data_IF_822964252032
#
_entry.id   IF_822964252032
#
_cell.length_a   1.000
_cell.length_b   1.000
_cell.length_c   1.000
_cell.angle_alpha   90.00
_cell.angle_beta   90.00
_cell.angle_gamma   90.00
#
_symmetry.space_group_name_H-M   'P 1'
#
loop_
_entity.id
_entity.type
_entity.pdbx_description
1 polymer ?
#
# COMPACT_ATOMS: atom_id res chain seq x y z
N UNK A 1 11.16 10.41 -42.09
CA UNK A 1 10.37 11.51 -41.86
C UNK A 1 8.79 10.71 -42.32
N UNK A 2 8.68 10.56 -40.57
CA UNK A 2 7.36 9.66 -40.72
C UNK A 2 6.17 11.01 -40.19
N UNK A 3 5.16 11.19 -40.84
CA UNK A 3 4.21 12.33 -40.59
C UNK A 3 3.19 11.41 -40.23
N UNK A 4 2.85 12.40 -38.57
CA UNK A 4 1.27 11.72 -38.38
C UNK A 4 0.17 12.41 -38.54
N UNK A 5 -1.13 11.70 -38.56
CA UNK A 5 -2.26 12.29 -39.06
C UNK A 5 -2.64 13.41 -37.70
N UNK A 6 -3.71 14.76 -37.95
CA UNK A 6 -3.92 15.13 -37.16
C UNK A 6 -5.28 14.18 -36.76
N UNK A 7 -5.59 14.50 -35.12
CA UNK A 7 -6.55 13.95 -34.09
C UNK A 7 -7.76 14.88 -34.57
N UNK A 8 -8.82 14.56 -35.31
CA UNK A 8 -10.50 15.41 -34.99
C UNK A 8 -11.04 14.70 -34.21
N UNK A 9 -10.63 15.86 -32.45
CA UNK A 9 -11.96 16.04 -31.73
C UNK A 9 -13.16 16.10 -32.32
N UNK A 10 -14.53 15.28 -31.99
CA UNK A 10 -15.60 15.77 -32.26
C UNK A 10 -15.90 16.92 -31.43
N UNK A 11 -16.28 18.32 -31.21
CA UNK A 11 -17.19 19.07 -30.79
C UNK A 11 -18.40 18.33 -30.29
N UNK A 12 -19.05 18.22 -29.20
CA UNK A 12 -19.91 17.98 -28.99
C UNK A 12 -20.91 19.14 -29.38
N UNK A 13 -22.24 18.89 -30.03
CA UNK A 13 -23.27 20.53 -29.91
C UNK A 13 -24.21 20.14 -28.45
N UNK A 14 -24.14 21.05 -28.12
CA UNK A 14 -25.18 21.13 -26.48
C UNK A 14 -26.30 21.57 -27.28
N UNK A 15 -27.27 20.60 -27.63
CA UNK A 15 -28.71 21.37 -28.15
C UNK A 15 -29.76 21.55 -27.20
N UNK A 16 -29.82 22.75 -26.80
CA UNK A 16 -30.52 23.32 -26.08
C UNK A 16 -32.27 22.61 -26.43
N UNK A 17 -32.67 22.08 -26.07
CA UNK A 17 -34.44 22.29 -26.13
C UNK A 17 -35.07 23.11 -25.44
N UNK A 18 -35.55 23.82 -26.35
CA UNK A 18 -36.52 25.20 -25.77
C UNK A 18 -38.04 24.20 -25.26
N UNK A 19 -37.99 24.58 -24.34
CA UNK A 19 -39.72 23.97 -24.34
C UNK A 19 -40.10 25.40 -23.50
N UNK A 20 -41.47 25.42 -24.84
CA UNK A 20 -42.48 26.36 -24.46
C UNK A 20 -42.89 26.62 -23.22
N UNK A 21 -43.16 27.46 -22.23
CA UNK A 21 -44.32 27.55 -20.79
C UNK A 21 -45.30 28.26 -21.49
N UNK A 22 -46.13 27.31 -21.10
CA UNK A 22 -48.19 28.04 -21.00
C UNK A 22 -48.11 28.67 -19.87
N UNK A 23 -48.98 29.74 -20.26
CA UNK A 23 -49.56 30.73 -19.07
C UNK A 23 -50.20 29.94 -18.32
N UNK A 24 -49.56 29.17 -17.18
CA UNK A 24 -49.73 29.33 -15.45
C UNK A 24 -50.09 30.48 -14.83
N UNK A 25 -50.86 30.45 -13.68
CA UNK A 25 -51.19 31.42 -13.07
C UNK A 25 -50.12 31.59 -12.02
N UNK A 26 -49.67 32.83 -11.68
CA UNK A 26 -48.28 32.82 -10.87
C UNK A 26 -49.36 33.23 -9.32
N UNK A 27 -49.40 32.13 -8.03
CA UNK A 27 -49.36 33.25 -7.10
C UNK A 27 -48.74 34.36 -6.51
N UNK A 28 -49.34 35.26 -5.44
CA UNK A 28 -48.97 36.50 -5.19
C UNK A 28 -47.34 36.14 -4.66
N UNK A 29 -46.61 36.80 -5.00
CA UNK A 29 -45.06 37.05 -5.12
C UNK A 29 -44.69 36.83 -3.29
N UNK A 30 -43.83 35.63 -3.48
CA UNK A 30 -43.59 36.09 -2.15
C UNK A 30 -41.68 36.92 -1.86
N UNK A 31 -41.92 37.59 -0.91
CA UNK A 31 -40.39 38.36 -0.95
C UNK A 31 -39.21 37.64 -1.59
N UNK A 32 -38.70 37.87 -2.86
CA UNK A 32 -37.29 37.52 -3.34
C UNK A 32 -36.32 37.51 -1.78
N UNK A 33 -36.45 36.26 -1.61
CA UNK A 33 -35.48 35.71 -1.01
C UNK A 33 -33.94 36.05 -1.65
N UNK A 34 -33.83 37.44 -1.23
CA UNK A 34 -32.12 38.47 -1.69
C UNK A 34 -30.83 36.98 -1.73
N UNK A 35 -30.83 36.71 -2.45
CA UNK A 35 -29.69 35.67 -2.95
C UNK A 35 -28.63 36.43 -2.77
N UNK A 36 -27.85 35.88 -1.80
CA UNK A 36 -26.78 35.96 -1.22
C UNK A 36 -25.86 36.12 -2.22
N UNK A 37 -25.54 36.79 -2.93
CA UNK A 37 -24.42 36.86 -3.95
C UNK A 37 -23.21 36.87 -3.09
N UNK A 38 -22.89 35.54 -3.25
CA UNK A 38 -21.74 35.51 -2.48
C UNK A 38 -20.26 36.32 -2.17
N UNK A 39 -20.07 37.34 -1.70
CA UNK A 39 -18.87 38.09 -1.78
C UNK A 39 -17.78 37.65 -2.41
N UNK A 40 -17.09 38.45 -3.36
CA UNK A 40 -16.18 38.19 -4.01
C UNK A 40 -14.95 37.30 -3.14
N UNK A 41 -14.37 36.29 -2.87
CA UNK A 41 -13.34 36.21 -2.25
C UNK A 41 -11.87 37.04 -2.25
N UNK A 42 -11.54 37.54 -1.51
CA UNK A 42 -10.24 38.68 -1.89
C UNK A 42 -8.94 37.54 -1.94
N UNK A 43 -9.02 38.20 -2.69
CA UNK A 43 -7.37 37.35 -3.26
C UNK A 43 -5.85 37.79 -2.64
N UNK A 44 -5.46 37.18 -2.00
CA UNK A 44 -4.10 37.48 -0.84
C UNK A 44 -3.08 38.09 -2.24
N UNK A 45 -2.16 39.46 -1.56
CA UNK A 45 -1.47 39.93 -2.44
C UNK A 45 -0.10 38.82 -2.78
N UNK A 46 0.45 38.96 -3.94
CA UNK A 46 1.57 38.57 -4.52
C UNK A 46 2.63 38.58 -3.00
N UNK A 47 3.41 39.12 -2.56
CA UNK A 47 4.15 39.62 -1.91
C UNK A 47 3.73 38.37 -0.30
N UNK A 48 2.51 39.03 0.17
CA UNK A 48 1.95 37.73 1.01
C UNK A 48 1.74 36.42 0.90
N UNK A 49 1.57 35.73 -0.45
CA UNK A 49 1.93 34.57 -0.82
C UNK A 49 3.26 34.39 -1.09
N UNK A 50 4.46 35.23 -1.70
CA UNK A 50 6.06 34.74 -1.39
C UNK A 50 6.41 34.61 -0.62
N UNK A 51 5.91 35.14 0.97
CA UNK A 51 6.25 35.18 2.16
C UNK A 51 5.54 33.85 2.96
N UNK A 52 4.54 33.08 2.31
CA UNK A 52 3.99 31.99 3.40
C UNK A 52 4.46 31.07 2.40
N UNK A 53 4.76 31.03 0.77
CA UNK A 53 6.07 29.94 0.34
C UNK A 53 7.18 29.68 0.76
N UNK A 54 8.22 30.70 1.11
CA UNK A 54 8.93 30.97 1.86
C UNK A 54 9.00 30.25 3.02
N UNK A 55 8.28 30.81 4.01
CA UNK A 55 8.49 30.38 4.62
C UNK A 55 7.88 28.64 5.22
N UNK A 56 7.40 27.69 4.35
CA UNK A 56 6.44 26.99 4.01
C UNK A 56 8.00 25.36 3.52
N UNK A 57 8.60 26.27 2.67
CA UNK A 57 9.77 25.86 2.28
C UNK A 57 11.31 25.52 3.60
N UNK A 58 11.09 25.94 4.63
CA UNK A 58 11.50 26.66 5.94
C UNK A 58 11.45 25.25 6.35
N UNK A 59 10.02 25.49 7.16
CA UNK A 59 9.43 24.95 8.23
C UNK A 59 7.94 24.26 7.71
N UNK A 60 8.17 23.26 6.92
CA UNK A 60 6.47 22.37 6.87
C UNK A 60 5.23 22.39 7.99
N UNK A 61 6.11 22.24 9.28
CA UNK A 61 5.03 21.68 10.50
C UNK A 61 5.50 23.14 11.45
N UNK A 62 4.87 24.21 11.41
CA UNK A 62 4.74 25.32 12.06
C UNK A 62 3.91 25.02 13.04
N UNK A 63 4.24 25.39 14.41
CA UNK A 63 3.48 25.76 15.28
C UNK A 63 2.25 26.81 15.97
N UNK A 64 1.39 26.50 16.73
CA UNK A 64 0.43 27.86 16.73
C UNK A 64 1.08 29.05 16.74
N UNK A 65 1.79 29.31 17.49
CA UNK A 65 2.93 30.41 17.88
C UNK A 65 3.68 31.03 16.52
N UNK A 66 4.10 29.76 16.08
CA UNK A 66 4.92 30.93 14.84
C UNK A 66 3.83 31.05 13.83
N UNK A 67 2.49 30.54 13.96
CA UNK A 67 1.57 31.16 12.92
C UNK A 67 1.56 32.45 13.08
N UNK A 68 1.05 32.78 14.50
CA UNK A 68 0.72 34.03 14.94
C UNK A 68 1.24 35.09 14.67
N UNK A 69 2.91 34.61 15.11
CA UNK A 69 3.67 35.55 14.44
C UNK A 69 4.09 36.01 13.05
N UNK A 70 3.41 34.66 12.06
CA UNK A 70 3.71 35.01 10.32
C UNK A 70 2.47 35.57 10.20
N UNK A 71 1.59 35.66 10.80
CA UNK A 71 -0.12 35.97 10.78
C UNK A 71 0.44 38.15 10.94
N UNK A 72 0.94 38.48 12.01
CA UNK A 72 1.35 39.19 12.23
C UNK A 72 2.16 39.69 11.44
N UNK A 73 3.31 39.41 10.33
CA UNK A 73 4.56 39.71 9.43
C UNK A 73 3.23 40.14 8.26
N UNK A 74 2.36 39.11 8.18
CA UNK A 74 1.29 39.18 6.51
C UNK A 74 0.72 40.41 7.22
N UNK A 75 0.13 40.98 8.00
CA UNK A 75 -0.29 42.39 8.35
C UNK A 75 0.63 43.42 7.89
N UNK A 76 1.84 43.45 8.12
CA UNK A 76 2.98 44.48 7.89
C UNK A 76 2.66 44.66 6.58
N UNK A 77 2.35 43.80 5.65
CA UNK A 77 2.29 44.07 3.88
C UNK A 77 0.51 44.61 3.78
N UNK A 78 0.98 45.99 2.88
CA UNK A 78 -0.16 46.68 2.58
C UNK A 78 -1.21 45.52 1.79
N UNK A 79 -2.42 45.52 2.19
CA UNK A 79 -3.33 44.38 1.36
C UNK A 79 -3.65 43.82 2.07
N UNK A 80 -2.97 43.03 2.94
CA UNK A 80 -3.52 41.46 3.44
C UNK A 80 -4.01 42.09 5.31
N UNK A 81 -4.05 43.20 5.60
CA UNK A 81 -5.07 43.03 6.66
C UNK A 81 -6.36 42.40 7.20
N UNK A 82 -6.86 41.95 6.17
CA UNK A 82 -8.27 41.83 6.15
C UNK A 82 -8.17 39.43 6.21
N UNK A 83 -6.93 39.14 6.16
CA UNK A 83 -6.58 37.38 6.56
C UNK A 83 -6.38 37.40 7.96
N UNK A 84 -7.43 36.25 8.44
CA UNK A 84 -7.50 35.95 9.73
C UNK A 84 -6.32 34.17 9.67
N UNK A 85 -6.52 34.53 10.94
CA UNK A 85 -5.37 32.91 11.48
C UNK A 85 -6.57 31.97 11.11
N UNK A 86 -7.68 31.74 11.11
CA UNK A 86 -8.17 30.36 10.17
C UNK A 86 -8.23 30.36 9.00
N UNK A 87 -8.02 31.56 7.81
CA UNK A 87 -7.71 31.50 6.82
C UNK A 87 -6.01 30.85 6.67
N UNK A 88 -5.32 31.56 7.69
CA UNK A 88 -3.88 30.76 7.54
C UNK A 88 -3.72 29.58 7.93
N UNK A 89 -4.63 28.44 8.69
CA UNK A 89 -4.64 27.75 9.83
C UNK A 89 -5.25 26.75 8.29
N UNK A 90 -6.09 27.31 7.53
CA UNK A 90 -6.87 26.69 6.03
C UNK A 90 -5.99 26.72 5.41
N UNK A 91 -4.74 27.64 5.00
CA UNK A 91 -3.78 27.57 3.79
C UNK A 91 -3.00 26.27 3.85
N UNK A 92 -2.60 26.54 5.39
CA UNK A 92 -1.11 25.51 5.64
C UNK A 92 -2.10 23.80 5.42
N UNK A 93 -2.90 24.07 6.21
CA UNK A 93 -4.03 22.41 5.94
C UNK A 93 -3.92 22.34 3.92
N UNK A 94 -4.05 22.77 3.36
CA UNK A 94 -4.14 22.72 2.24
C UNK A 94 -3.13 22.69 1.49
N UNK A 95 -1.90 23.17 2.17
CA UNK A 95 -0.54 22.82 1.64
C UNK A 95 0.15 21.67 1.71
N UNK A 96 -0.66 20.91 3.25
CA UNK A 96 -0.15 19.64 3.77
C UNK A 96 -0.83 18.74 2.84
N UNK A 97 -1.91 18.96 2.59
CA UNK A 97 -2.80 17.93 1.65
C UNK A 97 -2.74 17.83 0.25
N UNK A 98 -1.64 19.04 -0.26
CA UNK A 98 -1.38 18.97 -1.90
C UNK A 98 -0.20 18.63 -1.77
N UNK A 99 1.01 18.16 -0.40
CA UNK A 99 2.13 17.98 -0.60
C UNK A 99 2.41 16.76 0.30
N UNK A 100 1.27 15.97 1.27
CA UNK A 100 1.03 14.45 0.67
C UNK A 100 1.00 14.23 -0.39
N UNK A 101 1.56 13.62 -1.06
CA UNK A 101 1.43 12.88 -2.49
C UNK A 101 0.41 12.58 -2.64
N UNK A 102 -0.74 13.23 -3.70
CA UNK A 102 -1.83 12.98 -3.38
C UNK A 102 -1.87 11.12 -3.61
N UNK A 103 -2.83 10.79 -2.54
CA UNK A 103 -2.65 9.33 -3.03
C UNK A 103 -3.18 9.07 -4.23
N UNK A 104 -2.47 8.98 -5.07
CA UNK A 104 -2.98 8.67 -6.47
C UNK A 104 -4.38 7.47 -5.74
N UNK A 105 -5.44 7.96 -6.52
CA UNK A 105 -6.77 7.03 -5.54
C UNK A 105 -6.04 5.89 -5.89
N UNK A 106 -6.21 4.89 -4.56
CA UNK A 106 -5.22 4.10 -4.60
C UNK A 106 -5.97 3.03 -5.70
N UNK A 107 -5.08 2.93 -7.25
CA UNK A 107 -5.67 2.32 -8.52
C UNK A 107 -5.83 1.00 -7.29
N UNK A 108 -7.43 0.03 -8.02
CA UNK A 108 -7.79 -1.33 -7.70
C UNK A 108 -6.58 -2.17 -7.75
N UNK A 109 -5.52 -2.06 -8.36
CA UNK A 109 -4.44 -2.18 -8.00
C UNK A 109 -3.02 -2.03 -6.77
N UNK A 110 -3.77 -0.97 -5.99
CA UNK A 110 -2.42 -0.73 -5.10
C UNK A 110 -3.12 -0.84 -3.90
N UNK A 111 -4.51 -1.51 -3.81
CA UNK A 111 -5.50 -1.95 -2.94
C UNK A 111 -5.34 -2.83 -2.61
N UNK A 112 -5.50 -3.72 -3.93
CA UNK A 112 -5.06 -5.50 -3.58
C UNK A 112 -3.79 -6.24 -3.93
N UNK A 113 -2.62 -5.06 -4.03
CA UNK A 113 -1.57 -5.70 -3.95
C UNK A 113 -0.51 -4.18 -3.75
N UNK A 114 -0.72 -3.75 -2.25
CA UNK A 114 0.53 -2.91 -1.60
C UNK A 114 2.12 -3.18 -2.09
N UNK A 115 2.62 -4.63 -2.20
CA UNK A 115 3.74 -4.89 -2.54
C UNK A 115 3.98 -4.58 -3.92
N UNK A 116 3.39 -4.56 -5.09
CA UNK A 116 3.70 -4.14 -6.21
C UNK A 116 4.06 -2.88 -6.81
N UNK A 117 5.18 -2.40 -6.74
CA UNK A 117 5.72 -1.37 -7.67
C UNK A 117 4.69 -1.21 -8.95
N UNK A 118 4.60 0.25 -10.04
CA UNK A 118 4.35 0.43 -10.79
C UNK A 118 5.45 -0.50 -12.34
N UNK A 119 6.42 -0.62 -11.78
CA UNK A 119 8.01 -1.06 -12.43
C UNK A 119 7.69 -2.21 -12.07
N UNK A 120 7.41 -2.92 -10.92
CA UNK A 120 7.37 -4.48 -11.10
C UNK A 120 6.08 -5.17 -11.65
N UNK A 121 5.10 -4.36 -12.20
CA UNK A 121 3.52 -5.25 -13.01
C UNK A 121 4.20 -5.16 -14.34
N UNK A 122 4.77 -3.97 -15.05
CA UNK A 122 5.84 -4.31 -16.31
C UNK A 122 6.44 -5.23 -16.48
N UNK A 123 7.40 -5.49 -15.62
CA UNK A 123 8.49 -6.74 -15.62
C UNK A 123 7.27 -8.05 -15.46
N UNK A 124 6.71 -8.03 -14.65
CA UNK A 124 5.39 -9.06 -14.50
C UNK A 124 4.58 -9.46 -15.83
N UNK A 125 4.87 -8.30 -16.44
CA UNK A 125 3.63 -8.70 -17.66
C UNK A 125 4.95 -9.52 -18.88
N UNK A 126 5.90 -8.66 -18.90
CA UNK A 126 6.94 -9.28 -19.63
C UNK A 126 7.11 -10.95 -19.06
N UNK A 127 7.35 -11.11 -17.92
CA UNK A 127 7.59 -12.58 -17.47
C UNK A 127 6.21 -13.50 -17.66
N UNK A 128 5.20 -12.87 -17.79
CA UNK A 128 3.81 -13.75 -18.10
C UNK A 128 3.91 -14.37 -19.64
N UNK A 129 4.38 -13.06 -20.42
CA UNK A 129 4.45 -13.44 -21.59
C UNK A 129 5.32 -14.22 -22.63
N UNK A 130 6.14 -14.76 -21.02
CA UNK A 130 7.30 -16.31 -21.27
C UNK A 130 6.51 -17.43 -21.11
N UNK A 131 6.14 -16.95 -19.61
CA UNK A 131 5.46 -18.49 -19.33
C UNK A 131 4.40 -17.61 -18.30
N UNK A 132 2.94 -18.05 -19.69
CA UNK A 132 1.55 -17.70 -19.48
C UNK A 132 0.97 -18.88 -17.53
N UNK A 133 1.61 -19.74 -17.52
CA UNK A 133 1.29 -20.51 -16.82
C UNK A 133 2.14 -20.98 -15.41
N UNK A 134 2.92 -20.07 -14.80
CA UNK A 134 4.35 -20.49 -13.73
C UNK A 134 3.86 -21.04 -12.96
N UNK A 135 4.92 -21.69 -12.49
CA UNK A 135 4.61 -22.69 -11.31
C UNK A 135 4.77 -22.02 -10.20
N UNK A 136 4.62 -22.11 -8.79
CA UNK A 136 4.67 -21.67 -7.44
C UNK A 136 5.80 -21.52 -7.32
N UNK A 137 7.02 -22.27 -7.81
CA UNK A 137 8.30 -22.03 -7.42
C UNK A 137 8.61 -20.96 -8.22
N UNK A 138 8.70 -20.58 -9.57
CA UNK A 138 8.96 -19.99 -10.35
C UNK A 138 8.02 -18.22 -9.73
N UNK A 139 6.75 -17.96 -9.32
CA UNK A 139 6.31 -17.02 -8.77
C UNK A 139 7.02 -16.58 -7.22
N UNK A 140 7.47 -17.74 -6.80
CA UNK A 140 8.28 -17.31 -5.51
C UNK A 140 9.59 -16.73 -5.48
N UNK A 141 10.21 -17.49 -7.01
CA UNK A 141 11.46 -16.46 -7.85
C UNK A 141 11.46 -15.14 -8.09
N UNK A 142 9.96 -14.96 -8.69
CA UNK A 142 9.87 -13.50 -9.15
C UNK A 142 9.66 -12.70 -7.71
N UNK A 143 8.81 -13.26 -6.75
CA UNK A 143 8.51 -12.44 -5.86
C UNK A 143 10.07 -11.72 -5.25
N UNK A 144 10.63 -12.70 -5.04
CA UNK A 144 11.88 -11.96 -4.53
C UNK A 144 12.64 -11.14 -4.92
N UNK A 145 12.55 -11.31 -6.41
CA UNK A 145 13.67 -10.22 -7.48
C UNK A 145 12.69 -9.05 -7.70
N UNK A 146 11.30 -9.25 -7.60
CA UNK A 146 10.89 -8.03 -7.36
C UNK A 146 10.36 -7.45 -6.61
N UNK A 147 10.97 -7.69 -5.46
CA UNK A 147 11.08 -7.20 -3.62
C UNK A 147 9.38 -6.80 -3.57
N UNK A 148 8.54 -7.50 -3.66
CA UNK A 148 7.08 -7.99 -3.55
C UNK A 148 6.60 -9.23 -2.60
N UNK A 149 5.96 -9.39 -1.94
CA UNK A 149 5.25 -10.79 -1.68
C UNK A 149 4.52 -11.90 -2.38
N UNK A 150 4.75 -12.84 -2.23
CA UNK A 150 4.04 -14.16 -2.57
C UNK A 150 2.92 -13.84 -3.21
N UNK A 151 2.75 -13.53 -2.30
CA UNK A 151 0.84 -13.59 -2.16
C UNK A 151 0.52 -12.51 -3.09
N UNK A 152 0.81 -11.04 -3.06
CA UNK A 152 0.12 -10.27 -4.28
C UNK A 152 1.18 -10.54 -5.49
N UNK A 153 2.34 -11.12 -6.11
CA UNK A 153 2.37 -12.17 -7.05
C UNK A 153 1.47 -12.76 -7.70
N UNK A 154 0.88 -13.76 -6.52
CA UNK A 154 0.05 -14.59 -7.40
C UNK A 154 -1.21 -14.26 -7.54
N UNK A 155 -1.48 -13.41 -6.37
CA UNK A 155 -3.01 -12.89 -6.74
C UNK A 155 -2.90 -12.03 -8.04
N UNK A 156 -1.98 -11.14 -7.74
CA UNK A 156 -1.91 -10.62 -9.66
C UNK A 156 -1.99 -11.59 -10.95
N UNK A 157 -1.31 -12.42 -10.96
CA UNK A 157 -1.30 -13.11 -11.97
C UNK A 157 -2.57 -13.84 -12.05
N UNK A 158 -3.25 -14.54 -11.24
CA UNK A 158 -4.70 -14.73 -11.05
C UNK A 158 -5.50 -13.98 -11.65
N UNK A 159 -5.35 -12.47 -11.54
CA UNK A 159 -6.45 -11.97 -11.54
C UNK A 159 -6.39 -11.52 -13.36
N UNK A 160 -4.65 -10.97 -13.56
CA UNK A 160 -4.47 -10.91 -14.72
C UNK A 160 -4.95 -12.41 -15.97
N UNK A 161 -5.19 -13.51 -16.14
CA UNK A 161 -5.52 -14.69 -15.88
C UNK A 161 -6.79 -14.61 -16.48
N UNK A 162 -7.93 -13.66 -15.64
CA UNK A 162 -9.31 -13.41 -15.84
C UNK A 162 -9.75 -12.27 -16.37
N UNK A 163 -8.65 -11.50 -16.47
CA UNK A 163 -8.73 -10.54 -17.58
C UNK A 163 -8.48 -10.68 -18.63
N UNK A 164 -7.57 -12.05 -18.92
CA UNK A 164 -7.01 -12.16 -20.62
C UNK A 164 -8.45 -13.02 -21.17
N UNK A 165 -8.82 -12.35 -21.80
CA UNK A 165 -10.45 -12.73 -22.74
C UNK A 165 -9.95 -14.25 -23.18
N UNK A 166 -10.53 -15.03 -22.66
CA UNK A 166 -10.64 -16.44 -22.77
C UNK A 166 -10.46 -16.88 -24.20
N UNK A 167 -9.33 -16.44 -25.08
CA UNK A 167 -9.19 -16.34 -26.00
C UNK A 167 -9.82 -17.67 -27.14
N UNK A 168 -11.16 -18.29 -27.11
CA UNK A 168 -11.74 -18.85 -27.46
C UNK A 168 -11.82 -19.89 -26.77
N UNK A 169 -12.67 -20.15 -25.56
CA UNK A 169 -14.49 -20.74 -25.85
C UNK A 169 -14.24 -21.32 -26.85
N UNK A 170 -13.23 -22.08 -28.03
CA UNK A 170 -14.28 -22.78 -29.02
C UNK A 170 -15.87 -22.55 -29.14
N UNK A 171 -16.37 -21.91 -29.26
CA UNK A 171 -17.55 -21.86 -29.72
C UNK A 171 -16.94 -22.61 -30.58
N UNK A 172 -17.58 -23.85 -30.64
CA UNK A 172 -17.41 -24.96 -31.65
C UNK A 172 -18.40 -24.24 -32.53
N UNK A 173 -17.57 -23.41 -33.88
CA UNK A 173 -18.81 -23.21 -35.31
C UNK A 173 -19.45 -24.67 -34.93
N UNK A 174 -20.79 -24.46 -35.28
CA UNK A 174 -21.64 -25.87 -35.19
C UNK A 174 -20.91 -27.10 -35.84
N UNK A 175 -20.32 -28.09 -35.77
CA UNK A 175 -19.41 -28.84 -36.39
C UNK A 175 -20.67 -29.20 -37.61
N UNK A 176 -20.93 -29.30 -39.04
CA UNK A 176 -21.66 -29.10 -39.57
C UNK A 176 -22.19 -31.61 -39.57
N UNK A 177 -23.48 -30.99 -39.57
CA UNK A 177 -24.00 -32.55 -39.20
C UNK A 177 -23.02 -33.57 -39.94
N UNK A 178 -23.11 -34.65 -38.80
CA UNK A 178 -22.23 -35.95 -39.81
C UNK A 178 -22.57 -36.09 -40.90
N UNK A 179 -21.84 -35.92 -41.74
CA UNK A 179 -21.79 -36.44 -43.18
C UNK A 179 -22.07 -37.79 -43.44
N UNK A 180 -23.16 -38.44 -43.67
CA UNK A 180 -22.96 -40.19 -43.66
C UNK A 180 -22.14 -40.42 -45.14
N UNK A 181 -20.80 -40.73 -45.17
CA UNK A 181 -20.43 -41.03 -45.94
C UNK A 181 -20.05 -42.55 -45.12
N UNK A 182 -20.69 -43.78 -46.35
CA UNK A 182 -20.50 -45.11 -45.81
C UNK A 182 -19.16 -45.46 -45.67
N UNK A 183 -18.89 -46.11 -44.52
CA UNK A 183 -17.28 -46.50 -44.22
C UNK A 183 -17.23 -48.06 -45.32
N UNK A 184 -16.09 -48.33 -46.01
CA UNK A 184 -15.56 -49.53 -46.12
C UNK A 184 -14.62 -50.39 -44.85
N UNK A 185 -15.89 -51.79 -44.85
CA UNK A 185 -15.87 -52.84 -44.59
C UNK A 185 -14.32 -53.13 -44.49
N UNK A 186 -13.50 -53.53 -43.10
CA UNK A 186 -12.35 -53.57 -43.10
C UNK A 186 -11.91 -54.39 -41.61
N UNK A 187 -11.79 -55.62 -42.03
CA UNK A 187 -11.31 -56.21 -41.27
C UNK A 187 -11.12 -56.19 -39.67
N UNK A 188 -11.75 -57.23 -39.28
CA UNK A 188 -11.62 -58.46 -37.42
C UNK A 188 -10.08 -58.48 -37.37
N UNK A 189 -9.49 -57.61 -36.29
CA UNK A 189 -8.27 -58.49 -35.52
C UNK A 189 -8.32 -59.12 -34.08
N UNK A 190 -7.84 -60.20 -33.78
CA UNK A 190 -7.76 -60.91 -32.88
C UNK A 190 -7.80 -60.29 -31.39
N UNK A 191 -8.09 -60.53 -30.50
CA UNK A 191 -8.24 -60.39 -28.99
C UNK A 191 -6.53 -60.35 -28.32
N UNK A 192 -5.77 -60.05 -28.50
CA UNK A 192 -4.75 -59.95 -27.13
C UNK A 192 -4.90 -60.07 -25.96
N UNK A 193 -5.34 -61.22 -25.34
CA UNK A 193 -4.77 -61.86 -23.59
C UNK A 193 -3.52 -61.48 -23.18
N UNK A 194 -3.17 -60.83 -22.44
CA UNK A 194 -1.54 -60.88 -21.27
C UNK A 194 -1.44 -59.72 -21.13
N UNK A 195 -1.05 -59.24 -19.41
CA UNK A 195 -0.95 -60.56 -18.48
C UNK A 195 -0.51 -59.56 -17.26
N UNK A 196 -1.16 -59.94 -16.36
CA UNK A 196 -0.80 -58.77 -14.93
C UNK A 196 0.40 -59.44 -14.61
N UNK A 197 0.99 -58.01 -14.36
CA UNK A 197 2.34 -57.79 -13.66
C UNK A 197 1.91 -57.04 -11.96
N UNK A 198 1.70 -58.04 -11.07
CA UNK A 198 1.31 -56.83 -9.58
C UNK A 198 2.85 -56.82 -9.23
N UNK A 199 3.00 -55.84 -8.89
CA UNK A 199 4.01 -55.26 -8.34
C UNK A 199 3.98 -55.23 -6.89
N UNK A 200 4.06 -56.24 -6.27
CA UNK A 200 3.65 -56.01 -4.70
C UNK A 200 5.67 -55.42 -4.38
N UNK A 201 5.57 -54.25 -4.34
CA UNK A 201 6.62 -53.37 -3.48
C UNK A 201 6.32 -53.70 -1.92
N UNK A 202 7.16 -54.46 -0.84
CA UNK A 202 7.62 -54.56 0.29
C UNK A 202 7.27 -53.17 0.90
N UNK A 203 6.44 -52.99 1.77
CA UNK A 203 6.06 -52.03 3.11
C UNK A 203 7.25 -52.87 3.46
N UNK A 204 8.63 -51.85 3.70
CA UNK A 204 9.62 -51.88 5.14
C UNK A 204 9.16 -50.85 5.80
N UNK A 205 8.93 -51.46 6.98
CA UNK A 205 8.56 -50.57 8.07
C UNK A 205 9.77 -49.48 9.25
N UNK A 206 9.82 -48.54 7.53
CA UNK A 206 10.36 -47.73 8.72
C UNK A 206 9.32 -47.02 10.00
N UNK A 207 9.77 -47.53 11.12
CA UNK A 207 8.94 -47.18 12.57
C UNK A 207 9.95 -45.25 11.95
N UNK A 208 8.13 -44.50 11.80
CA UNK A 208 8.13 -43.17 12.22
C UNK A 208 8.37 -42.71 13.75
N UNK A 209 9.02 -41.85 13.38
CA UNK A 209 9.60 -41.08 14.66
C UNK A 209 8.14 -40.61 15.45
N UNK A 210 7.77 -40.95 16.14
CA UNK A 210 6.23 -40.89 17.41
C UNK A 210 6.59 -39.22 17.19
N UNK A 211 6.13 -38.42 15.86
CA UNK A 211 5.48 -36.94 16.12
C UNK A 211 5.73 -36.66 17.70
N UNK A 212 6.16 -36.19 18.14
CA UNK A 212 5.75 -35.61 19.64
C UNK A 212 4.18 -34.15 18.99
N UNK A 213 3.37 -34.45 20.00
CA UNK A 213 2.16 -33.68 19.83
C UNK A 213 2.69 -32.46 19.44
N UNK A 214 2.62 -31.77 18.50
CA UNK A 214 2.77 -30.61 17.85
C UNK A 214 2.36 -29.36 19.08
N UNK A 215 3.42 -28.75 19.51
CA UNK A 215 3.04 -28.02 20.44
C UNK A 215 2.41 -26.72 19.32
N UNK A 216 1.19 -26.95 19.40
CA UNK A 216 0.19 -25.98 18.51
C UNK A 216 0.84 -24.55 19.07
N UNK A 217 1.39 -23.64 18.50
CA UNK A 217 2.09 -22.57 19.12
C UNK A 217 0.86 -21.55 19.46
N UNK A 218 0.77 -21.18 20.46
CA UNK A 218 -0.53 -20.54 20.82
C UNK A 218 -0.18 -19.40 20.81
N UNK A 219 -0.77 -18.34 19.66
CA UNK A 219 -0.68 -17.23 19.06
C UNK A 219 -0.99 -16.60 21.26
N UNK A 220 -0.13 -15.58 21.30
CA UNK A 220 0.04 -14.62 22.08
C UNK A 220 -1.57 -14.15 22.28
N UNK A 221 -1.81 -13.93 23.67
CA UNK A 221 -3.65 -13.39 23.34
C UNK A 221 -3.38 -11.87 23.72
N UNK A 222 -4.26 -11.27 23.15
CA UNK A 222 -4.27 -9.71 22.95
C UNK A 222 -3.77 -9.46 24.28
N UNK A 223 -4.27 -9.44 25.98
CA UNK A 223 -3.44 -9.52 27.06
C UNK A 223 -1.95 -9.14 26.98
N UNK A 224 -1.51 -10.01 26.53
CA UNK A 224 -0.08 -9.83 26.78
C UNK A 224 0.43 -9.91 25.66
N UNK A 225 0.11 -9.66 24.34
CA UNK A 225 0.46 -8.27 23.56
C UNK A 225 0.24 -6.94 24.22
N UNK A 226 -0.64 -6.34 24.99
CA UNK A 226 -1.05 -5.44 25.57
C UNK A 226 -0.08 -5.12 26.62
N UNK A 227 0.17 -6.36 27.13
CA UNK A 227 1.17 -6.10 28.79
C UNK A 227 2.89 -5.97 27.81
N UNK A 228 2.93 -6.48 27.08
CA UNK A 228 4.37 -6.03 26.38
C UNK A 228 4.55 -4.72 25.66
N UNK A 229 2.95 -4.60 25.15
CA UNK A 229 2.95 -2.91 24.65
C UNK A 229 3.24 -2.00 25.45
N UNK A 230 2.56 -2.15 27.25
CA UNK A 230 2.76 -1.50 27.94
C UNK A 230 4.11 -1.37 29.06
N UNK A 231 5.00 -2.36 28.52
CA UNK A 231 6.30 -2.81 28.79
C UNK A 231 7.50 -2.00 28.10
N UNK A 232 7.22 -1.83 27.22
CA UNK A 232 7.88 -1.53 25.93
C UNK A 232 7.95 0.75 25.88
N UNK A 233 6.38 0.80 26.32
CA UNK A 233 5.61 1.88 26.56
C UNK A 233 6.15 2.22 27.95
N UNK A 234 6.48 1.72 29.52
CA UNK A 234 7.01 2.19 30.03
C UNK A 234 8.53 2.10 30.21
N UNK A 235 9.65 1.32 29.24
CA UNK A 235 10.98 1.87 29.10
C UNK A 235 10.77 3.00 28.05
N UNK A 236 10.08 3.43 27.10
CA UNK A 236 9.96 4.51 26.08
C UNK A 236 9.43 5.67 27.12
N UNK A 237 8.38 5.49 28.18
CA UNK A 237 7.73 6.84 28.57
C UNK A 237 8.19 7.43 29.98
N UNK A 238 9.36 6.28 30.92
CA UNK A 238 9.55 6.65 31.44
C UNK A 238 10.65 7.92 31.80
N UNK A 239 10.21 9.18 32.56
CA UNK A 239 10.42 10.21 32.51
C UNK A 239 11.73 10.61 32.38
N UNK A 240 12.19 10.28 30.71
CA UNK A 240 13.64 11.30 30.53
C UNK A 240 12.64 13.02 30.50
N UNK A 241 13.35 13.94 31.13
CA UNK A 241 12.86 15.14 31.15
C UNK A 241 13.21 15.86 29.84
N UNK A 242 12.29 16.44 29.10
CA UNK A 242 12.13 16.78 27.72
C UNK A 242 13.48 16.99 26.93
N UNK A 243 13.26 16.60 25.71
CA UNK A 243 14.81 16.42 24.90
C UNK A 243 15.59 17.81 24.30
N UNK A 244 15.57 18.53 25.36
CA UNK A 244 16.48 19.98 25.24
C UNK A 244 17.63 19.56 25.87
N UNK A 245 18.23 18.52 25.42
CA UNK A 245 19.68 18.78 25.85
C UNK A 245 20.51 20.07 25.09
N UNK A 246 20.85 21.63 26.30
CA UNK A 246 21.69 22.25 26.02
C UNK A 246 22.55 22.09 25.08
N UNK A 247 23.50 21.01 25.96
CA UNK A 247 24.76 20.67 25.51
C UNK A 247 24.71 19.37 24.34
N UNK A 248 26.05 19.39 24.02
CA UNK A 248 26.13 17.78 23.19
C UNK A 248 26.32 16.79 23.91
N UNK A 249 27.13 17.16 25.60
CA UNK A 249 27.61 16.40 26.56
C UNK A 249 26.05 15.57 27.55
N UNK A 250 24.88 16.36 27.23
CA UNK A 250 23.33 16.48 27.80
C UNK A 250 23.00 15.47 26.82
N UNK A 251 22.96 15.56 25.26
CA UNK A 251 22.89 14.60 24.82
C UNK A 251 23.58 12.79 24.73
N UNK A 252 25.03 13.18 24.83
CA UNK A 252 25.23 11.73 25.02
C UNK A 252 25.07 11.22 26.25
N UNK A 253 24.99 12.02 27.09
CA UNK A 253 24.22 11.03 28.70
C UNK A 253 22.72 10.67 28.77
N UNK A 254 22.50 11.83 27.96
CA UNK A 254 20.94 11.03 27.87
C UNK A 254 20.52 9.62 26.80
N UNK A 255 21.90 9.71 25.20
CA UNK A 255 21.23 8.85 24.74
C UNK A 255 22.34 7.55 25.26
N UNK A 256 22.88 7.40 26.24
CA UNK A 256 23.37 6.32 26.77
C UNK A 256 22.30 6.13 28.14
N UNK A 257 21.78 6.73 28.87
CA UNK A 257 20.55 6.34 29.59
C UNK A 257 19.73 5.94 28.83
N UNK A 258 19.66 5.64 27.63
CA UNK A 258 18.37 5.24 26.70
C UNK A 258 18.71 3.91 26.55
N UNK A 259 19.80 3.56 26.13
CA UNK A 259 20.60 2.48 25.48
C UNK A 259 20.81 1.12 26.90
N UNK A 260 21.53 2.06 28.06
CA UNK A 260 21.30 1.65 29.08
C UNK A 260 19.93 0.45 29.34
N UNK A 261 18.46 1.31 29.11
CA UNK A 261 17.85 0.62 29.26
C UNK A 261 17.05 -0.09 28.41
N UNK A 262 17.47 0.09 26.88
CA UNK A 262 17.24 -0.88 26.09
C UNK A 262 18.00 -2.07 26.22
N UNK A 263 18.75 -1.68 26.67
CA UNK A 263 20.27 -3.34 26.81
C UNK A 263 19.68 -4.25 28.04
N UNK A 264 18.96 -2.88 29.26
CA UNK A 264 18.12 -4.07 30.56
C UNK A 264 16.86 -5.05 30.09
N UNK A 265 15.70 -3.91 28.79
CA UNK A 265 14.87 -4.83 28.67
C UNK A 265 15.50 -6.01 27.52
N UNK A 266 16.72 -6.39 26.88
CA UNK A 266 16.96 -6.90 25.74
C UNK A 266 17.02 -7.91 27.21
N UNK A 267 18.16 -7.56 27.92
CA UNK A 267 18.56 -8.66 28.84
C UNK A 267 17.16 -9.40 29.24
N UNK A 268 16.07 -8.88 29.95
CA UNK A 268 15.49 -9.40 30.64
C UNK A 268 14.57 -9.99 29.40
N UNK A 269 13.99 -10.04 28.44
CA UNK A 269 13.84 -11.35 26.96
C UNK A 269 14.82 -12.67 26.98
N UNK A 270 16.41 -11.97 26.94
CA UNK A 270 17.25 -13.16 27.31
C UNK A 270 17.42 -14.04 28.62
N UNK A 271 16.76 -13.23 29.65
CA UNK A 271 16.69 -14.17 30.87
C UNK A 271 15.06 -14.95 30.77
N UNK A 272 14.10 -14.81 30.01
CA UNK A 272 12.86 -15.72 29.61
C UNK A 272 12.07 -14.73 30.47
N UNK A 273 12.32 -13.47 31.00
CA UNK A 273 11.41 -12.56 31.72
C UNK A 273 10.01 -12.72 31.16
N UNK A 274 10.05 -12.49 30.12
CA UNK A 274 8.95 -12.23 28.83
C UNK A 274 8.35 -14.04 27.91
N UNK A 275 8.97 -14.94 28.62
CA UNK A 275 8.86 -16.00 28.12
C UNK A 275 7.50 -16.35 28.18
N UNK A 276 6.26 -15.92 29.14
CA UNK A 276 5.49 -16.21 29.78
C UNK A 276 4.04 -14.95 28.64
N UNK A 277 4.88 -14.37 28.31
CA UNK A 277 4.56 -14.19 27.27
C UNK A 277 4.24 -14.13 25.61
N UNK A 278 5.06 -15.49 25.52
CA UNK A 278 5.53 -16.03 24.30
C UNK A 278 6.95 -15.57 23.62
N UNK A 279 7.21 -14.63 24.17
CA UNK A 279 8.57 -14.13 24.12
C UNK A 279 9.95 -15.19 24.17
N UNK A 280 10.19 -16.16 23.37
CA UNK A 280 11.05 -16.99 23.60
C UNK A 280 12.69 -16.60 23.54
N UNK A 281 13.02 -16.57 24.23
CA UNK A 281 14.79 -15.82 24.18
C UNK A 281 15.79 -16.58 23.02
N UNK A 282 15.17 -17.00 21.92
CA UNK A 282 15.31 -17.59 21.12
C UNK A 282 15.34 -16.30 19.63
N UNK A 283 14.42 -15.20 20.03
CA UNK A 283 14.05 -14.43 19.19
C UNK A 283 15.40 -13.31 19.22
N UNK A 284 15.56 -13.12 20.74
CA UNK A 284 16.49 -12.06 20.59
C UNK A 284 18.33 -12.46 19.92
N UNK A 285 18.36 -13.55 20.07
CA UNK A 285 19.76 -14.49 19.65
C UNK A 285 20.18 -13.50 17.86
N UNK A 286 18.97 -13.71 17.41
CA UNK A 286 19.22 -13.29 15.85
C UNK A 286 19.45 -11.90 15.47
N UNK A 287 18.64 -11.40 16.29
CA UNK A 287 18.56 -9.81 16.38
C UNK A 287 20.10 -9.04 16.77
N UNK A 288 20.68 -9.71 17.67
CA UNK A 288 21.87 -9.03 18.43
C UNK A 288 22.95 -10.00 17.64
N UNK A 289 23.32 -11.00 17.17
CA UNK A 289 24.11 -11.56 16.42
C UNK A 289 24.46 -10.84 15.32
N UNK A 290 23.02 -10.25 14.66
CA UNK A 290 23.59 -9.56 13.54
C UNK A 290 24.64 -8.11 13.98
N UNK A 291 24.24 -7.34 14.97
CA UNK A 291 24.92 -6.12 15.27
C UNK A 291 26.52 -6.54 15.33
N UNK A 292 27.27 -7.35 15.64
CA UNK A 292 28.50 -7.52 15.85
C UNK A 292 29.17 -7.46 14.60
N UNK A 293 28.87 -7.91 13.63
CA UNK A 293 29.50 -8.32 12.69
C UNK A 293 30.11 -7.43 11.22
N UNK A 294 29.92 -6.32 11.42
CA UNK A 294 30.80 -5.46 10.36
C UNK A 294 31.05 -4.44 11.51
N UNK A 295 32.59 -5.05 11.46
CA UNK A 295 33.89 -3.84 11.76
C UNK A 295 34.08 -4.14 10.41
N UNK A 296 33.77 -2.37 9.77
CA UNK A 296 34.67 -1.51 8.42
C UNK A 296 36.38 -1.51 9.15
N UNK A 297 36.57 -2.21 8.46
CA UNK A 297 38.38 -2.58 7.99
C UNK A 297 38.22 -1.06 7.16
N UNK A 298 38.50 -0.11 7.84
CA UNK A 298 39.06 1.40 7.28
C UNK A 298 40.36 0.61 6.69
N UNK A 299 40.12 1.19 4.53
CA UNK A 299 41.19 1.33 3.83
C UNK A 299 41.71 2.80 3.58
#
# INVERSE_FOLDING_TARGET
MTSLPPSSYPTAFRTTLAMDPGPSERPPALPESEALHGKPRRRLAPDGYALLTDQYKLTPNLTEQHLRELLQRLHEIHGCDWYTFEDLKRYWRGLRQKMVPKEVPASTHDILHPSLTPESILKLQVLLSENPSPRNVEVGIWARRLGATHIDVQTWIDLWKSHLPESSNKKHLPTPDPSTSPEPTHATLPPFYATGMSNAVSQDSHEMPKMSPHQEKQFPSLAEVQELGLALKHVLSEENPSPVARTPQEFCMWMDSHNHRLQNFLNNIKNGEYAQLGWDPSFAGDVLSSADGKSLKEE
#
